data_IF_690855298614
#
_entry.id   IF_690855298614
#
_cell.length_a   1.000
_cell.length_b   1.000
_cell.length_c   1.000
_cell.angle_alpha   90.00
_cell.angle_beta   90.00
_cell.angle_gamma   90.00
#
_symmetry.space_group_name_H-M   'P 1'
#
loop_
_entity.id
_entity.type
_entity.pdbx_description
1 polymer ?
#
# COMPACT_ATOMS: atom_id res chain seq x y z
N UNK A 1 -2.35 -1.76 -23.20
CA UNK A 1 -2.87 -2.63 -23.87
C UNK A 1 -3.78 -3.64 -23.10
N UNK A 2 -5.07 -3.84 -23.46
CA UNK A 2 -5.86 -4.68 -23.06
C UNK A 2 -6.06 -6.39 -23.34
N UNK A 3 -5.26 -6.83 -22.41
CA UNK A 3 -5.76 -8.34 -22.76
C UNK A 3 -6.53 -9.07 -22.10
N UNK A 4 -7.48 -9.48 -23.61
CA UNK A 4 -8.50 -10.51 -22.84
C UNK A 4 -8.18 -11.24 -22.07
N UNK A 5 -8.38 -11.39 -21.19
CA UNK A 5 -7.96 -13.13 -20.12
C UNK A 5 -8.27 -14.68 -20.94
N UNK A 6 -7.32 -15.16 -20.98
CA UNK A 6 -7.17 -16.65 -21.88
C UNK A 6 -6.63 -17.25 -20.69
N UNK A 7 -6.78 -18.82 -20.72
CA UNK A 7 -6.60 -20.00 -20.12
C UNK A 7 -6.47 -19.73 -18.57
N UNK A 8 -5.37 -19.86 -17.59
CA UNK A 8 -5.41 -19.90 -16.67
C UNK A 8 -5.74 -18.17 -15.80
N UNK A 9 -5.55 -17.49 -16.81
CA UNK A 9 -5.85 -15.83 -16.25
C UNK A 9 -7.21 -15.59 -16.25
N UNK A 10 -7.98 -15.93 -17.13
CA UNK A 10 -9.98 -16.67 -17.02
C UNK A 10 -10.04 -17.37 -15.95
N UNK A 11 -9.45 -18.47 -15.27
CA UNK A 11 -9.80 -18.86 -14.30
C UNK A 11 -9.90 -18.35 -13.14
N UNK A 12 -8.59 -17.40 -13.11
CA UNK A 12 -8.31 -17.05 -11.52
C UNK A 12 -9.43 -15.91 -11.52
N UNK A 13 -9.87 -14.92 -12.53
CA UNK A 13 -10.16 -14.40 -12.58
C UNK A 13 -11.86 -14.42 -12.06
N UNK A 14 -12.28 -15.83 -12.98
CA UNK A 14 -13.74 -16.18 -12.20
C UNK A 14 -13.48 -16.59 -10.34
N UNK A 15 -12.11 -16.82 -9.88
CA UNK A 15 -12.51 -16.96 -8.59
C UNK A 15 -12.53 -15.45 -7.61
N UNK A 16 -11.55 -14.92 -8.34
CA UNK A 16 -10.97 -13.46 -7.64
C UNK A 16 -12.30 -12.80 -7.92
N UNK A 17 -13.28 -12.61 -8.66
CA UNK A 17 -14.62 -11.47 -9.43
C UNK A 17 -15.21 -12.05 -9.63
N UNK A 18 -16.29 -13.10 -9.22
CA UNK A 18 -17.19 -14.13 -9.86
C UNK A 18 -18.48 -13.35 -10.57
N UNK A 19 -18.74 -12.37 -9.63
CA UNK A 19 -19.94 -11.06 -10.15
C UNK A 19 -19.32 -9.96 -10.44
N UNK A 20 -18.39 -10.08 -11.86
CA UNK A 20 -17.94 -8.41 -12.43
C UNK A 20 -18.85 -8.42 -12.99
N UNK A 21 -19.33 -7.00 -12.97
CA UNK A 21 -20.29 -6.46 -14.60
C UNK A 21 -19.55 -6.67 -15.71
N UNK A 22 -19.82 -6.77 -16.59
CA UNK A 22 -19.67 -6.53 -18.15
C UNK A 22 -18.68 -5.50 -18.38
N UNK A 23 -17.47 -5.59 -18.87
CA UNK A 23 -16.38 -4.69 -19.08
C UNK A 23 -15.74 -4.02 -18.15
N UNK A 24 -15.79 -5.13 -16.58
CA UNK A 24 -15.18 -4.29 -15.70
C UNK A 24 -13.46 -4.78 -15.66
N UNK A 25 -12.41 -4.49 -15.26
CA UNK A 25 -11.22 -4.29 -15.53
C UNK A 25 -10.83 -4.64 -13.59
N UNK A 26 -9.59 -5.46 -13.60
CA UNK A 26 -9.03 -5.57 -12.45
C UNK A 26 -7.42 -6.42 -12.77
N UNK A 27 -6.75 -5.76 -12.20
CA UNK A 27 -5.13 -6.08 -11.91
C UNK A 27 -5.40 -7.67 -11.38
N UNK A 28 -4.53 -8.32 -12.34
CA UNK A 28 -3.76 -9.52 -12.25
C UNK A 28 -2.27 -9.22 -10.81
N UNK A 29 -2.11 -9.71 -10.18
CA UNK A 29 -0.55 -9.39 -9.37
C UNK A 29 -0.08 -10.09 -9.13
N UNK A 30 0.38 -10.96 -9.96
CA UNK A 30 0.92 -12.38 -9.96
C UNK A 30 2.51 -12.06 -9.37
N UNK A 31 3.30 -11.19 -10.01
CA UNK A 31 4.89 -11.19 -9.27
C UNK A 31 4.90 -10.47 -8.09
N UNK A 32 3.94 -9.64 -7.45
CA UNK A 32 3.70 -9.12 -5.98
C UNK A 32 3.02 -10.80 -5.12
N UNK A 33 2.52 -11.55 -5.61
CA UNK A 33 1.56 -12.54 -4.95
C UNK A 33 2.77 -13.38 -5.04
N UNK A 34 3.98 -13.80 -6.35
CA UNK A 34 5.10 -14.52 -5.97
C UNK A 34 6.24 -13.67 -4.78
N UNK A 35 6.29 -12.73 -5.25
CA UNK A 35 7.26 -11.99 -4.45
C UNK A 35 7.07 -11.88 -2.79
N UNK A 36 5.52 -12.06 -2.08
CA UNK A 36 5.22 -12.16 -1.07
C UNK A 36 5.70 -13.48 -0.41
N UNK A 37 5.01 -14.36 -1.19
CA UNK A 37 5.72 -15.90 -0.72
C UNK A 37 6.82 -16.30 -1.00
N UNK A 38 7.91 -16.11 -2.34
CA UNK A 38 9.31 -16.10 -1.77
C UNK A 38 9.72 -15.13 -0.73
N UNK A 39 9.59 -13.97 -0.45
CA UNK A 39 10.09 -13.55 0.83
C UNK A 39 9.88 -13.91 2.28
N UNK A 40 8.45 -14.73 2.00
CA UNK A 40 8.32 -15.69 3.43
C UNK A 40 8.90 -17.03 3.64
N UNK A 41 9.06 -17.51 2.35
CA UNK A 41 9.62 -18.46 2.59
C UNK A 41 11.32 -18.83 2.68
N UNK A 42 11.88 -17.77 2.33
CA UNK A 42 13.46 -17.12 2.56
C UNK A 42 13.41 -16.76 4.03
N UNK A 43 12.32 -16.43 5.28
CA UNK A 43 12.55 -15.88 6.39
C UNK A 43 12.60 -17.04 7.40
N UNK A 44 13.70 -16.72 8.51
CA UNK A 44 14.33 -17.66 9.81
C UNK A 44 12.80 -17.58 10.58
N UNK A 45 12.56 -19.30 11.19
CA UNK A 45 11.51 -19.07 11.99
C UNK A 45 11.40 -18.43 12.87
N UNK A 46 9.96 -17.86 13.01
CA UNK A 46 9.67 -16.37 14.11
C UNK A 46 9.76 -15.35 13.17
N UNK A 47 10.21 -15.01 11.81
CA UNK A 47 10.59 -14.03 11.57
C UNK A 47 9.94 -13.60 10.95
N UNK A 48 9.01 -11.75 10.35
CA UNK A 48 8.29 -11.53 10.01
C UNK A 48 8.35 -10.42 8.50
N UNK A 49 7.32 -10.83 7.88
CA UNK A 49 7.12 -9.96 6.48
C UNK A 49 6.11 -8.77 6.76
N UNK A 50 6.90 -7.69 6.60
CA UNK A 50 5.42 -6.55 7.01
C UNK A 50 5.46 -5.66 5.31
N UNK A 51 4.13 -5.62 4.90
CA UNK A 51 3.98 -5.11 3.44
C UNK A 51 3.23 -3.54 4.07
N UNK A 52 3.69 -2.43 3.73
CA UNK A 52 2.89 -1.36 4.02
C UNK A 52 2.37 -0.91 2.22
N UNK A 53 1.19 -0.75 1.57
CA UNK A 53 0.84 0.19 0.60
C UNK A 53 -0.50 0.53 0.46
N UNK A 54 -1.00 0.97 -0.66
CA UNK A 54 -2.67 1.51 -0.65
C UNK A 54 -3.28 0.57 -1.44
N UNK A 55 -3.45 -0.66 -0.42
CA UNK A 55 -4.55 -1.95 -0.67
C UNK A 55 -5.91 -2.05 -0.62
N UNK A 56 -6.52 -2.80 -1.01
CA UNK A 56 -7.73 -3.45 -1.10
C UNK A 56 -8.07 -4.68 -0.43
N UNK A 57 -9.01 -4.88 0.13
CA UNK A 57 -8.89 -6.42 1.12
C UNK A 57 -9.75 -7.35 -0.03
N UNK A 58 -10.32 -7.35 -1.34
CA UNK A 58 -10.68 -7.87 -2.55
C UNK A 58 -10.18 -6.89 -3.74
N UNK A 59 -9.91 -7.87 -4.54
CA UNK A 59 -9.63 -7.52 -6.20
C UNK A 59 -11.38 -7.29 -6.87
N UNK A 60 -12.48 -7.75 -6.17
CA UNK A 60 -13.90 -7.58 -6.50
C UNK A 60 -14.18 -5.88 -6.19
N UNK A 61 -13.79 -5.10 -5.33
CA UNK A 61 -13.67 -3.73 -5.41
C UNK A 61 -13.43 -3.02 -6.13
N UNK A 62 -12.16 -3.57 -6.67
CA UNK A 62 -11.67 -2.44 -8.20
C UNK A 62 -12.21 -2.99 -9.18
N UNK A 63 -13.32 -3.70 -9.45
CA UNK A 63 -13.97 -4.49 -10.69
C UNK A 63 -15.00 -3.41 -10.62
N UNK A 64 -15.68 -2.72 -10.02
CA UNK A 64 -16.58 -2.20 -9.27
C UNK A 64 -16.30 -0.30 -9.77
N UNK A 65 -15.07 0.04 -9.61
CA UNK A 65 -13.97 1.53 -9.73
C UNK A 65 -13.79 1.81 -11.05
N UNK A 66 -13.53 3.27 -11.42
CA UNK A 66 -12.89 3.09 -12.46
C UNK A 66 -11.55 2.96 -12.85
N UNK A 67 -11.07 2.46 -13.85
CA UNK A 67 -9.75 2.08 -13.89
C UNK A 67 -8.76 2.85 -13.50
N UNK A 68 -9.12 4.60 -13.58
CA UNK A 68 -8.18 5.46 -13.08
C UNK A 68 -7.75 5.88 -11.92
N UNK A 69 -9.04 5.33 -11.21
CA UNK A 69 -8.79 5.28 -9.71
C UNK A 69 -7.56 4.50 -9.02
N UNK A 70 -7.63 3.03 -9.37
CA UNK A 70 -6.37 2.10 -9.21
C UNK A 70 -5.42 1.67 -10.09
N UNK A 71 -5.46 2.59 -11.44
CA UNK A 71 -4.27 2.12 -11.83
C UNK A 71 -4.18 3.29 -12.16
N UNK A 72 -3.01 4.38 -11.24
CA UNK A 72 -2.76 5.80 -11.59
C UNK A 72 -0.49 5.85 -12.58
N UNK A 73 -0.87 6.98 -12.56
CA UNK A 73 0.45 7.40 -13.73
C UNK A 73 1.09 8.61 -12.55
N UNK A 74 2.18 8.50 -12.20
CA UNK A 74 2.64 9.90 -11.85
C UNK A 74 3.93 10.21 -12.76
N UNK A 75 4.30 11.84 -12.82
CA UNK A 75 4.72 12.51 -13.51
C UNK A 75 5.69 13.55 -12.95
N UNK A 76 6.57 13.95 -11.92
CA UNK A 76 6.90 15.57 -11.44
C UNK A 76 6.06 15.82 -9.94
N UNK A 77 6.00 14.51 -9.61
CA UNK A 77 5.38 14.27 -8.37
C UNK A 77 3.47 14.62 -8.58
N UNK A 78 3.40 14.60 -9.71
CA UNK A 78 1.46 15.06 -9.76
C UNK A 78 1.03 13.58 -10.84
N UNK A 79 -0.24 13.78 -10.45
CA UNK A 79 -1.09 13.00 -10.98
C UNK A 79 -1.12 12.87 -12.77
N UNK A 80 -1.01 12.01 -13.68
CA UNK A 80 -0.51 12.03 -14.52
C UNK A 80 -1.49 11.10 -15.52
N UNK A 81 -1.31 11.46 -16.97
CA UNK A 81 -2.04 10.67 -17.88
C UNK A 81 -2.21 9.47 -18.06
N UNK A 82 -2.58 8.67 -19.26
CA UNK A 82 -2.82 6.96 -19.86
C UNK A 82 -1.71 6.68 -19.84
N UNK A 83 -1.31 5.38 -19.00
CA UNK A 83 -0.29 4.83 -18.75
C UNK A 83 0.59 4.28 -20.42
N UNK A 84 0.14 4.39 -21.14
CA UNK A 84 0.37 4.34 -22.23
C UNK A 84 0.98 5.31 -23.19
N UNK A 85 0.77 6.50 -22.94
CA UNK A 85 1.84 7.76 -23.17
C UNK A 85 2.80 8.08 -22.50
N UNK A 86 3.59 8.29 -23.64
CA UNK A 86 4.88 8.72 -23.56
C UNK A 86 5.47 7.86 -22.38
N UNK A 87 5.76 6.08 -23.40
CA UNK A 87 6.85 5.29 -22.52
C UNK A 87 8.23 5.59 -21.63
N UNK A 88 8.13 5.06 -20.49
CA UNK A 88 9.35 5.84 -19.71
C UNK A 88 9.29 6.85 -18.96
N UNK A 89 8.71 7.92 -19.22
CA UNK A 89 8.81 8.96 -18.62
C UNK A 89 7.81 9.34 -17.37
N UNK A 90 6.97 8.42 -16.69
CA UNK A 90 5.97 8.17 -15.65
C UNK A 90 6.22 6.79 -15.20
N UNK A 91 5.96 7.17 -14.03
CA UNK A 91 6.09 5.74 -12.90
C UNK A 91 3.74 5.62 -13.41
N UNK A 92 4.06 3.98 -12.81
CA UNK A 92 2.64 3.22 -13.49
C UNK A 92 2.52 2.57 -11.94
N UNK A 93 1.36 2.82 -11.23
CA UNK A 93 1.21 2.06 -10.00
C UNK A 93 0.05 1.56 -10.00
N UNK A 94 -0.56 0.40 -9.46
CA UNK A 94 -1.85 0.00 -8.99
C UNK A 94 -2.35 -0.35 -7.52
N UNK A 95 -3.19 0.12 -6.91
CA UNK A 95 -3.97 -0.46 -5.89
C UNK A 95 -3.21 -2.19 -5.37
N UNK A 96 -2.56 -2.53 -4.34
CA UNK A 96 -2.16 -4.00 -4.27
C UNK A 96 -3.99 -4.65 -3.83
N UNK A 97 -3.83 -5.96 -4.23
CA UNK A 97 -5.12 -6.73 -4.07
C UNK A 97 -4.85 -7.93 -2.74
N UNK A 98 -5.29 -8.16 -1.67
CA UNK A 98 -4.57 -8.89 -0.63
C UNK A 98 -5.36 -10.53 -0.54
N UNK A 99 -6.70 -10.47 -1.23
CA UNK A 99 -6.94 -11.22 -1.74
C UNK A 99 -5.98 -12.37 -3.09
N UNK A 100 -5.30 -11.87 -3.40
CA UNK A 100 -4.13 -12.34 -4.68
C UNK A 100 -3.24 -12.68 -3.92
N UNK A 101 -2.73 -11.81 -3.22
CA UNK A 101 -1.34 -12.25 -2.08
C UNK A 101 -1.43 -13.53 -1.00
N UNK A 102 -2.46 -13.09 -0.38
CA UNK A 102 -2.77 -14.12 0.14
C UNK A 102 -3.30 -15.43 -0.28
N UNK A 103 -3.79 -15.70 -1.26
CA UNK A 103 -4.04 -16.54 -2.14
C UNK A 103 -2.89 -17.59 -2.54
N UNK A 104 -1.43 -17.39 -2.55
CA UNK A 104 -0.23 -17.67 -2.47
C UNK A 104 -0.06 -17.97 -0.83
N UNK A 105 0.44 -16.78 -0.34
CA UNK A 105 0.89 -16.92 0.87
C UNK A 105 0.41 -17.36 2.05
N UNK A 106 -0.80 -17.33 1.99
CA UNK A 106 -2.03 -17.49 3.01
C UNK A 106 -2.68 -16.01 3.75
N UNK A 107 -3.27 -16.55 4.94
CA UNK A 107 -3.92 -14.57 5.03
C UNK A 107 -2.38 -14.68 6.05
N UNK A 108 -2.51 -12.89 5.62
CA UNK A 108 -1.30 -12.07 6.77
C UNK A 108 -2.04 -12.32 8.56
N UNK A 109 -1.55 -12.83 9.37
CA UNK A 109 -1.42 -12.53 10.94
C UNK A 109 -1.96 -11.27 11.43
N UNK A 110 -2.28 -10.42 10.39
CA UNK A 110 -2.49 -8.95 10.84
C UNK A 110 -2.46 -8.28 9.59
N UNK A 111 -3.78 -7.42 9.88
CA UNK A 111 -4.10 -6.36 8.86
C UNK A 111 -4.92 -5.14 9.59
N UNK A 112 -3.67 -3.85 9.32
CA UNK A 112 -4.27 -3.22 10.15
C UNK A 112 -4.71 -1.63 9.41
N UNK A 113 -5.21 -0.36 9.72
CA UNK A 113 -4.72 0.69 8.82
C UNK A 113 -3.51 1.13 9.06
N UNK A 114 -2.49 2.10 8.30
CA UNK A 114 -0.91 2.58 8.84
C UNK A 114 -1.27 3.37 9.62
N UNK A 115 -2.44 4.32 9.70
CA UNK A 115 -2.90 4.94 10.91
C UNK A 115 -2.54 4.11 12.07
N UNK A 116 -3.27 3.26 12.58
CA UNK A 116 -3.74 2.35 13.46
C UNK A 116 -2.41 1.75 13.77
N UNK A 117 -2.27 1.05 13.22
CA UNK A 117 -0.30 0.48 13.03
C UNK A 117 0.91 1.46 13.42
N UNK A 118 0.55 2.92 13.00
CA UNK A 118 1.76 3.75 13.27
C UNK A 118 1.71 4.17 14.94
N UNK A 119 -0.02 4.63 15.06
CA UNK A 119 -0.14 4.18 16.54
C UNK A 119 -0.16 3.46 17.49
N UNK A 120 0.34 2.33 17.48
CA UNK A 120 0.34 1.08 17.55
C UNK A 120 1.87 0.90 18.01
N UNK A 121 2.63 1.46 16.95
CA UNK A 121 4.14 2.04 17.31
C UNK A 121 4.76 3.28 18.21
N UNK A 122 3.63 4.26 18.60
CA UNK A 122 4.32 5.11 19.55
C UNK A 122 4.74 6.26 18.57
N UNK A 123 3.75 6.61 17.37
CA UNK A 123 3.96 8.35 16.20
C UNK A 123 3.50 9.03 17.16
N UNK A 124 1.92 8.79 17.83
CA UNK A 124 1.57 9.72 18.87
C UNK A 124 2.97 10.32 19.80
N UNK A 125 3.73 9.44 20.95
CA UNK A 125 4.77 9.82 21.75
C UNK A 125 5.85 10.71 20.99
N UNK A 126 6.00 10.16 19.61
CA UNK A 126 7.32 10.58 18.63
C UNK A 126 6.71 12.65 18.92
N UNK A 127 5.29 12.41 18.38
CA UNK A 127 4.75 13.91 17.76
C UNK A 127 4.77 14.33 19.40
N UNK A 128 4.31 14.27 20.20
CA UNK A 128 4.59 14.74 21.77
C UNK A 128 6.11 15.54 22.52
N UNK A 129 7.34 14.33 22.14
CA UNK A 129 8.38 14.41 22.32
C UNK A 129 9.00 15.86 21.27
N UNK A 130 8.50 15.82 20.18
CA UNK A 130 8.72 17.10 19.18
C UNK A 130 7.85 18.15 20.08
N UNK A 131 6.57 18.40 20.07
CA UNK A 131 5.95 19.60 20.72
C UNK A 131 6.80 19.96 21.91
N UNK A 132 7.11 19.23 22.84
CA UNK A 132 8.22 19.24 24.56
C UNK A 132 9.35 20.06 23.92
N UNK A 133 9.72 19.75 22.83
CA UNK A 133 10.95 20.23 22.34
C UNK A 133 10.98 21.30 22.44
N UNK A 134 9.93 22.14 21.64
CA UNK A 134 9.47 23.81 21.47
C UNK A 134 9.02 24.04 22.42
N UNK A 135 8.52 23.95 23.13
CA UNK A 135 7.96 24.52 24.37
C UNK A 135 9.23 25.06 25.35
N UNK A 136 10.10 24.22 25.37
CA UNK A 136 11.15 24.58 26.27
C UNK A 136 12.19 25.20 25.49
N UNK A 137 12.07 26.04 24.10
CA UNK A 137 12.75 27.21 23.92
C UNK A 137 13.27 26.51 22.49
N UNK A 138 13.17 25.80 21.84
CA UNK A 138 13.77 25.00 20.54
C UNK A 138 15.26 24.88 20.77
N UNK A 139 15.38 24.05 19.83
CA UNK A 139 17.08 24.01 19.42
C UNK A 139 17.43 24.81 18.60
N UNK A 140 18.89 24.83 18.53
CA UNK A 140 19.48 26.28 17.27
C UNK A 140 18.99 25.32 16.25
N UNK A 141 18.87 26.13 15.05
CA UNK A 141 18.43 25.97 13.88
C UNK A 141 19.40 24.37 13.46
N UNK A 142 19.09 23.03 13.11
CA UNK A 142 20.08 21.87 12.81
C UNK A 142 19.44 21.04 12.79
N UNK A 143 19.78 20.28 12.61
CA UNK A 143 19.02 18.88 11.63
C UNK A 143 17.83 18.21 12.46
N UNK A 144 18.57 18.28 14.00
CA UNK A 144 17.63 16.96 14.63
C UNK A 144 16.37 18.20 15.16
N UNK A 145 16.72 19.90 15.14
CA UNK A 145 15.69 20.68 14.80
C UNK A 145 14.50 20.46 13.73
N UNK A 146 14.90 19.98 12.58
CA UNK A 146 13.86 19.85 11.59
C UNK A 146 13.52 18.41 11.58
N UNK A 147 14.19 17.80 12.03
CA UNK A 147 13.28 16.01 12.20
C UNK A 147 12.55 16.37 13.21
N UNK A 148 12.67 17.09 14.36
CA UNK A 148 11.34 17.23 15.37
C UNK A 148 10.29 18.52 15.03
N UNK A 149 10.60 19.13 14.13
CA UNK A 149 9.37 19.75 13.54
C UNK A 149 8.54 19.10 12.01
N UNK A 150 9.51 18.25 11.50
CA UNK A 150 8.93 17.01 10.58
C UNK A 150 8.06 16.20 11.18
N UNK A 151 8.03 15.72 12.55
CA UNK A 151 7.50 14.74 13.30
C UNK A 151 5.93 15.35 13.31
N UNK A 152 6.00 16.43 13.56
CA UNK A 152 4.38 17.01 13.89
C UNK A 152 3.63 17.09 12.42
N UNK A 153 3.95 17.85 11.34
CA UNK A 153 3.28 17.71 10.26
C UNK A 153 3.58 16.53 9.32
N UNK A 154 4.52 15.70 9.49
CA UNK A 154 4.60 14.48 8.85
C UNK A 154 3.29 13.68 9.46
N UNK A 155 3.61 13.62 10.41
CA UNK A 155 2.42 12.63 11.69
C UNK A 155 1.20 13.25 10.98
N UNK A 156 0.37 14.04 11.04
CA UNK A 156 -0.53 14.67 10.56
C UNK A 156 -1.19 14.44 9.03
N UNK A 157 -0.20 14.30 8.05
CA UNK A 157 0.08 13.48 6.81
C UNK A 157 -0.53 12.19 6.46
N UNK A 158 0.50 11.50 7.81
CA UNK A 158 0.74 10.06 7.52
C UNK A 158 -0.54 9.21 8.35
N UNK A 159 -1.23 9.68 9.20
CA UNK A 159 -2.26 9.46 9.94
C UNK A 159 -3.88 9.87 9.51
N UNK A 160 -3.45 10.64 8.46
CA UNK A 160 -5.24 11.45 7.64
C UNK A 160 -5.80 10.20 7.21
N UNK A 161 -7.23 9.86 7.52
CA UNK A 161 -7.63 9.00 7.16
C UNK A 161 -8.57 9.46 6.04
N UNK A 162 -8.52 10.60 5.44
CA UNK A 162 -8.74 11.43 3.92
C UNK A 162 -7.54 11.23 2.76
N UNK A 163 -6.16 10.57 3.70
CA UNK A 163 -4.53 10.25 2.78
C UNK A 163 -4.31 8.93 3.11
N UNK A 164 -3.11 9.26 3.63
CA UNK A 164 -1.99 8.02 4.12
C UNK A 164 -2.30 7.18 4.91
N UNK A 165 -3.51 7.62 6.01
CA UNK A 165 -3.32 6.83 6.87
C UNK A 165 -4.59 5.60 6.56
N UNK A 166 -5.29 6.17 5.39
CA UNK A 166 -6.07 4.37 4.78
C UNK A 166 -4.89 3.87 4.39
N UNK A 167 -3.66 3.74 4.28
CA UNK A 167 -3.08 2.07 3.51
C UNK A 167 -2.90 1.51 4.71
N UNK A 168 -3.12 0.11 4.14
CA UNK A 168 -2.48 -0.93 4.73
C UNK A 168 -1.30 -1.54 5.36
N UNK A 169 -1.36 -1.88 6.45
CA UNK A 169 0.05 -2.48 6.79
C UNK A 169 -0.86 -4.31 6.72
N UNK A 170 -0.20 -4.97 6.10
CA UNK A 170 -0.58 -6.67 6.24
C UNK A 170 0.90 -7.45 6.88
N UNK A 171 0.97 -8.32 8.09
CA UNK A 171 2.24 -9.04 8.90
C UNK A 171 2.00 -9.86 8.57
N UNK A 172 2.81 -10.87 7.83
CA UNK A 172 3.01 -12.40 8.01
C UNK A 172 3.69 -12.60 8.62
N UNK A 173 3.63 -14.26 9.35
CA UNK A 173 5.00 -14.73 10.51
C UNK A 173 5.59 -16.13 9.87
N UNK A 174 6.48 -16.12 9.30
CA UNK A 174 7.16 -17.87 9.28
C UNK A 174 7.32 -18.67 10.24
N UNK A 175 6.03 -19.24 10.72
CA UNK A 175 5.69 -20.34 11.87
C UNK A 175 6.95 -21.28 12.02
#
# INVERSE_FOLDING_TARGET
MLIPAGGEDAADLRRLVPDAPAGARVPLQREASTWVNDRLADLVPGGRLLVLDYGVATTAELGVRPESEWLRTYSGQDRSGPPLDLPGSRDITAEVCLDQLAALAGPPTSDESQADWLRRWGIDELVAEGRASWEAGGPPLDVTTLRLRSRIAEAEVLLDPAGLGTFRVWEWRRR
#
